data_IF_888674738167
#
_entry.id   IF_888674738167
#
_cell.length_a   1.000
_cell.length_b   1.000
_cell.length_c   1.000
_cell.angle_alpha   90.00
_cell.angle_beta   90.00
_cell.angle_gamma   90.00
#
_symmetry.space_group_name_H-M   'P 1'
#
loop_
_entity.id
_entity.type
_entity.pdbx_description
1 polymer ?
#
# COMPACT_ATOMS: atom_id res chain seq x y z
N UNK A 1 9.54 -6.64 7.70
CA UNK A 1 9.26 -6.17 6.29
C UNK A 1 7.63 -7.03 6.51
N UNK A 2 6.39 -6.01 6.22
CA UNK A 2 5.52 -6.25 6.17
C UNK A 2 4.97 -6.26 4.40
N UNK A 3 3.77 -6.88 3.71
CA UNK A 3 3.65 -6.81 2.71
C UNK A 3 2.14 -6.86 2.59
N UNK A 4 1.33 -5.84 2.30
CA UNK A 4 -0.06 -5.72 2.83
C UNK A 4 -1.26 -4.75 1.82
N UNK A 5 -1.56 -4.80 1.06
CA UNK A 5 -2.48 -3.51 0.43
C UNK A 5 -3.61 -2.81 1.27
N UNK A 6 -3.76 -3.60 2.62
CA UNK A 6 -4.05 -3.11 3.81
C UNK A 6 -3.99 -1.67 3.97
N UNK A 7 -4.11 -0.53 4.28
CA UNK A 7 -3.43 1.05 4.33
C UNK A 7 -3.40 1.04 5.50
N UNK A 8 -4.73 0.89 6.28
CA UNK A 8 -4.60 1.05 7.78
C UNK A 8 -3.67 0.32 8.58
N UNK A 9 -3.20 -1.30 7.78
CA UNK A 9 -2.37 -2.04 8.49
C UNK A 9 -1.11 -1.69 8.36
N UNK A 10 -1.00 -0.88 6.91
CA UNK A 10 0.68 -0.53 6.88
C UNK A 10 1.05 0.69 7.55
N UNK A 11 -0.36 1.37 7.98
CA UNK A 11 -0.08 2.80 8.88
C UNK A 11 0.66 2.06 10.10
N UNK A 12 -0.26 1.23 10.86
CA UNK A 12 0.31 0.70 11.82
C UNK A 12 1.49 0.30 12.05
N UNK A 13 1.86 -0.22 10.91
CA UNK A 13 3.24 -1.23 10.70
C UNK A 13 4.05 -0.14 11.05
N UNK A 14 3.98 0.94 10.08
CA UNK A 14 4.78 1.97 10.05
C UNK A 14 4.98 2.64 11.69
N UNK A 15 4.18 2.94 12.25
CA UNK A 15 3.99 3.60 13.43
C UNK A 15 4.76 3.08 14.38
N UNK A 16 4.96 1.64 14.37
CA UNK A 16 5.47 0.38 14.90
C UNK A 16 7.02 0.39 14.56
N UNK A 17 7.73 0.87 13.62
CA UNK A 17 8.90 1.02 12.73
C UNK A 17 9.07 0.20 11.76
N UNK A 18 8.05 -0.43 10.97
CA UNK A 18 8.29 -2.02 10.48
C UNK A 18 8.28 -1.16 9.01
N UNK A 19 8.64 -1.40 8.12
CA UNK A 19 8.61 -1.02 6.61
C UNK A 19 7.72 -1.62 6.00
N UNK A 20 6.66 -1.08 5.52
CA UNK A 20 5.61 -1.83 4.66
C UNK A 20 5.54 -1.22 2.84
N UNK A 21 5.16 -2.24 2.19
CA UNK A 21 5.12 -2.88 1.19
C UNK A 21 3.90 -3.74 0.43
N UNK A 22 3.41 -2.67 -0.59
CA UNK A 22 2.37 -3.08 -1.44
C UNK A 22 2.36 -4.25 -2.74
N UNK A 23 1.68 -5.19 -2.70
CA UNK A 23 2.23 -6.27 -3.16
C UNK A 23 1.93 -6.15 -4.41
N UNK A 24 2.08 -4.67 -5.19
CA UNK A 24 1.88 -3.61 -6.49
C UNK A 24 3.60 -3.05 -6.29
N UNK A 25 4.50 -3.00 -5.47
CA UNK A 25 5.51 -2.73 -5.35
C UNK A 25 5.89 -0.70 -5.04
N UNK A 26 4.48 -0.55 -4.65
CA UNK A 26 4.21 0.97 -3.85
C UNK A 26 5.20 0.45 -2.42
N UNK A 27 6.10 1.28 -1.90
CA UNK A 27 6.45 1.80 -0.60
C UNK A 27 5.84 2.35 -0.05
N UNK A 28 5.46 2.12 1.45
CA UNK A 28 4.83 2.80 2.15
C UNK A 28 5.30 3.70 3.44
N UNK A 29 5.38 4.71 3.37
CA UNK A 29 6.60 5.52 4.01
C UNK A 29 5.75 6.79 4.83
N UNK A 30 6.23 6.95 6.01
CA UNK A 30 5.75 8.46 6.80
C UNK A 30 4.99 9.35 6.04
N UNK A 31 5.95 9.62 5.16
CA UNK A 31 5.61 11.02 4.33
C UNK A 31 4.14 10.20 3.67
N UNK A 32 3.79 9.47 3.29
CA UNK A 32 3.01 9.14 1.73
C UNK A 32 1.74 8.26 2.65
N UNK A 33 1.78 7.48 4.02
CA UNK A 33 0.66 6.75 4.34
C UNK A 33 -0.35 7.45 4.74
N UNK A 34 -0.22 8.77 5.45
CA UNK A 34 -1.58 9.47 5.83
C UNK A 34 -2.13 9.68 5.04
N UNK A 35 -1.86 10.34 3.79
CA UNK A 35 -2.29 10.36 2.07
C UNK A 35 -3.56 9.71 1.64
N UNK A 36 -2.25 7.99 1.75
CA UNK A 36 -3.28 7.15 1.16
C UNK A 36 -4.42 6.66 2.29
N UNK A 37 -4.31 6.87 3.63
CA UNK A 37 -5.09 6.00 4.84
C UNK A 37 -6.61 7.50 4.22
N UNK A 38 -6.19 8.63 4.10
CA UNK A 38 -7.33 9.64 3.49
C UNK A 38 -8.13 9.42 2.61
N UNK A 39 -7.56 8.82 1.29
CA UNK A 39 -7.73 8.47 0.19
C UNK A 39 -9.09 7.17 0.58
N UNK A 40 -8.46 6.13 0.97
CA UNK A 40 -8.97 5.14 1.91
C UNK A 40 -10.09 5.68 2.02
N UNK A 41 -10.03 6.18 3.28
CA UNK A 41 -11.08 6.41 4.32
C UNK A 41 -12.66 7.45 4.00
N UNK A 42 -12.17 7.91 2.49
CA UNK A 42 -12.71 9.04 1.66
C UNK A 42 -13.52 8.02 0.46
N UNK A 43 -12.87 6.98 0.14
CA UNK A 43 -13.67 6.13 -0.73
C UNK A 43 -14.68 5.26 -0.22
N UNK A 44 -14.38 4.76 1.22
CA UNK A 44 -15.28 4.07 1.51
C UNK A 44 -16.43 4.74 2.42
N UNK A 45 -16.34 5.74 2.46
CA UNK A 45 -17.35 7.12 2.63
C UNK A 45 -18.57 7.03 1.26
N UNK A 46 -17.99 6.93 0.30
CA UNK A 46 -18.45 7.21 -0.73
C UNK A 46 -19.14 5.87 -1.72
N UNK A 47 -18.47 4.78 -0.76
CA UNK A 47 -18.93 3.70 -0.72
C UNK A 47 -20.67 3.38 -0.26
N UNK A 48 -19.91 3.57 1.18
CA UNK A 48 -21.00 3.76 2.54
C UNK A 48 -22.25 4.68 1.44
N UNK A 49 -22.20 5.62 1.16
CA UNK A 49 -23.79 6.64 0.84
C UNK A 49 -23.88 6.15 -0.69
N UNK A 50 -23.78 4.30 -0.93
CA UNK A 50 -24.21 3.90 -2.21
C UNK A 50 -23.91 4.22 -3.67
N UNK A 51 -22.76 5.48 -3.74
CA UNK A 51 -21.91 5.54 -4.78
C UNK A 51 -21.09 4.44 -4.95
N UNK A 52 -21.04 4.08 -6.30
CA UNK A 52 -20.29 2.65 -6.99
C UNK A 52 -18.83 3.75 -7.91
N UNK A 53 -17.66 3.49 -6.26
CA UNK A 53 -16.49 4.22 -7.34
C UNK A 53 -15.98 2.67 -7.51
N UNK A 54 -16.83 1.47 -7.85
CA UNK A 54 -15.22 0.57 -8.47
C UNK A 54 -14.69 0.14 -7.12
N UNK A 55 -13.96 -1.02 -7.90
CA UNK A 55 -12.41 -1.43 -6.97
C UNK A 55 -11.41 -1.48 -7.36
N UNK A 56 -10.46 -1.41 -6.63
CA UNK A 56 -8.87 -1.50 -7.46
C UNK A 56 -9.12 -1.91 -9.09
N UNK A 57 -7.54 -1.56 -9.38
CA UNK A 57 -8.01 -2.04 -11.27
C UNK A 57 -6.95 -3.63 -11.09
N UNK A 58 -7.21 -4.76 -11.73
CA UNK A 58 -6.83 -6.00 -11.98
C UNK A 58 -5.30 -5.81 -11.87
N UNK A 59 -4.69 -6.48 -11.18
CA UNK A 59 -2.98 -6.84 -10.82
C UNK A 59 -2.55 -7.35 -12.10
N UNK A 60 -1.51 -6.38 -12.68
CA UNK A 60 -0.62 -6.78 -13.71
C UNK A 60 0.51 -7.06 -13.94
N UNK A 61 0.97 -7.16 -15.18
CA UNK A 61 2.40 -7.63 -15.67
C UNK A 61 3.40 -6.55 -14.78
N UNK A 62 3.18 -5.06 -14.70
CA UNK A 62 4.02 -4.03 -14.45
C UNK A 62 4.23 -3.95 -13.43
N UNK A 63 2.95 -4.27 -12.22
CA UNK A 63 2.61 -4.82 -10.57
C UNK A 63 3.55 -5.61 -10.07
N UNK A 64 3.56 -6.60 -10.78
CA UNK A 64 4.62 -7.84 -10.28
C UNK A 64 5.81 -7.41 -10.29
N UNK A 65 6.42 -6.69 -11.43
CA UNK A 65 7.84 -6.52 -11.98
C UNK A 65 8.05 -5.21 -11.57
N UNK A 66 7.43 -4.76 -10.65
CA UNK A 66 7.24 -3.06 -9.63
C UNK A 66 7.80 -3.72 -8.49
N UNK A 67 7.00 -4.43 -7.93
CA UNK A 67 7.00 -5.44 -6.34
C UNK A 67 8.51 -6.70 -6.01
N UNK A 68 8.91 -7.40 -7.69
CA UNK A 68 10.16 -7.31 -7.47
C UNK A 68 11.10 -6.77 -7.77
N UNK A 69 11.04 -5.69 -7.67
CA UNK A 69 12.30 -4.38 -8.32
C UNK A 69 12.43 -4.04 -6.77
N UNK A 70 11.41 -3.74 -6.64
CA UNK A 70 11.11 -3.27 -5.07
C UNK A 70 11.54 -4.12 -3.89
N UNK A 71 11.21 -4.79 -3.67
CA UNK A 71 11.47 -6.22 -2.62
C UNK A 71 13.00 -6.32 -2.71
N UNK A 72 13.49 -6.45 -3.96
CA UNK A 72 14.79 -6.73 -4.25
C UNK A 72 16.23 -5.54 -3.71
N UNK A 73 15.77 -4.49 -4.04
CA UNK A 73 16.07 -3.47 -3.72
C UNK A 73 16.20 -3.19 -1.43
N UNK A 74 15.20 -3.57 -1.01
CA UNK A 74 15.22 -3.79 0.64
C UNK A 74 15.60 -4.91 0.89
N UNK A 75 15.59 -6.15 -0.05
CA UNK A 75 16.45 -7.16 0.74
C UNK A 75 18.11 -6.47 0.61
N UNK A 76 18.40 -5.94 -0.50
CA UNK A 76 20.02 -5.65 -0.45
C UNK A 76 20.52 -4.84 0.61
N UNK A 77 19.23 -3.89 1.04
CA UNK A 77 20.01 -2.85 1.48
C UNK A 77 19.99 -3.05 3.39
N UNK A 78 19.75 -4.66 3.24
CA UNK A 78 19.60 -5.25 4.66
C UNK A 78 20.80 -6.21 4.80
N UNK A 79 21.49 -6.46 4.11
CA UNK A 79 22.95 -7.09 4.06
C UNK A 79 23.94 -6.54 4.88
#
# INVERSE_FOLDING_TARGET
LVITADIPLAAEAIDKGAVALSPRGDLYTRDNIRARLNMRDFMESLRSSGIDTGGPAAMNHGDRKAFADQLDRLLQARK
#
